data_IF_744973899751
#
_entry.id   IF_744973899751
#
_cell.length_a   1.000
_cell.length_b   1.000
_cell.length_c   1.000
_cell.angle_alpha   90.00
_cell.angle_beta   90.00
_cell.angle_gamma   90.00
#
_symmetry.space_group_name_H-M   'P 1'
#
loop_
_entity.id
_entity.type
_entity.pdbx_description
1 polymer ?
#
# COMPACT_ATOMS: atom_id res chain seq x y z
N UNK A 1 -12.26 -0.73 11.33
CA UNK A 1 -12.31 -1.46 10.68
C UNK A 1 -12.17 -3.21 11.17
N UNK A 2 -11.67 -3.34 12.07
CA UNK A 2 -11.86 -5.29 12.45
C UNK A 2 -12.68 -5.56 13.52
N UNK A 3 -13.02 -4.45 14.99
CA UNK A 3 -13.89 -4.58 15.32
C UNK A 3 -15.30 -5.48 14.85
N UNK A 4 -15.83 -5.99 15.79
CA UNK A 4 -16.84 -6.61 15.83
C UNK A 4 -18.54 -6.25 15.38
N UNK A 5 -18.70 -4.96 15.65
CA UNK A 5 -19.67 -4.07 15.22
C UNK A 5 -19.07 -2.82 14.21
N UNK A 6 -17.81 -3.30 13.52
CA UNK A 6 -17.62 -2.08 12.87
C UNK A 6 -18.42 -1.87 11.38
N UNK A 7 -18.55 -2.99 10.75
CA UNK A 7 -19.82 -3.08 9.65
C UNK A 7 -21.21 -2.54 10.21
N UNK A 8 -21.66 -3.06 11.51
CA UNK A 8 -22.93 -2.52 11.43
C UNK A 8 -23.09 -1.17 11.57
N UNK A 9 -21.68 -0.20 12.38
CA UNK A 9 -21.47 0.79 12.25
C UNK A 9 -21.44 2.02 11.09
N UNK A 10 -20.69 0.84 10.08
CA UNK A 10 -20.56 1.45 8.91
C UNK A 10 -21.82 1.50 7.94
N UNK A 11 -22.56 0.31 8.07
CA UNK A 11 -23.83 -0.02 7.26
C UNK A 11 -24.71 1.44 7.93
N UNK A 12 -25.17 1.23 9.08
CA UNK A 12 -26.34 2.82 9.41
C UNK A 12 -25.64 4.08 8.99
N UNK A 13 -24.39 4.28 9.47
CA UNK A 13 -23.75 5.13 9.06
C UNK A 13 -24.37 5.75 6.93
N UNK A 14 -23.80 4.98 6.05
CA UNK A 14 -24.47 4.72 5.04
C UNK A 14 -25.04 5.15 4.51
N UNK A 15 -26.59 4.35 5.37
CA UNK A 15 -27.80 4.25 5.24
C UNK A 15 -28.16 5.87 5.68
N UNK A 16 -27.90 6.43 6.77
CA UNK A 16 -27.97 7.83 7.09
C UNK A 16 -27.74 8.82 6.35
N UNK A 17 -26.43 8.62 5.52
CA UNK A 17 -25.85 10.09 5.28
C UNK A 17 -25.85 9.65 3.16
N UNK A 18 -25.00 8.55 2.90
CA UNK A 18 -25.45 8.29 1.04
C UNK A 18 -26.87 8.57 0.39
N UNK A 19 -28.44 8.31 1.33
CA UNK A 19 -29.47 8.43 0.63
C UNK A 19 -29.45 7.15 -0.65
N UNK A 20 -28.38 5.91 -0.63
CA UNK A 20 -28.32 5.41 -1.72
C UNK A 20 -27.35 4.23 -1.96
N UNK A 21 -27.64 3.02 -2.11
CA UNK A 21 -27.01 1.80 -2.28
C UNK A 21 -25.60 2.46 -2.85
N UNK A 22 -24.40 1.10 -2.37
CA UNK A 22 -22.70 2.06 -2.82
C UNK A 22 -22.19 1.38 -4.41
N UNK A 23 -22.04 2.84 -5.20
CA UNK A 23 -21.30 2.10 -6.82
C UNK A 23 -20.25 1.31 -6.84
N UNK A 24 -19.54 1.63 -5.41
CA UNK A 24 -18.01 1.20 -5.24
C UNK A 24 -17.46 0.97 -3.92
N UNK A 25 -16.59 -0.03 -4.10
CA UNK A 25 -15.98 0.06 -2.60
C UNK A 25 -14.59 -0.33 -2.59
N UNK A 26 -13.65 0.48 -1.82
CA UNK A 26 -12.17 0.83 -2.00
C UNK A 26 -11.45 0.70 -0.88
N UNK A 27 -10.73 -1.01 -1.16
CA UNK A 27 -10.04 -1.43 0.16
C UNK A 27 -8.68 -0.79 0.24
N UNK A 28 -8.63 -0.09 1.18
CA UNK A 28 -7.22 0.62 1.04
C UNK A 28 -7.02 0.82 2.48
N UNK A 29 -6.61 -0.57 2.98
CA UNK A 29 -6.31 -0.76 4.26
C UNK A 29 -4.70 -1.28 4.71
N UNK A 30 -4.23 -0.54 5.19
CA UNK A 30 -2.59 -0.78 5.99
C UNK A 30 -2.51 -0.63 7.29
N UNK A 31 -2.41 -1.71 8.22
CA UNK A 31 -2.95 -1.41 9.81
C UNK A 31 -1.86 -2.27 10.06
N UNK A 32 -0.47 -2.23 11.25
CA UNK A 32 0.28 -3.31 11.56
C UNK A 32 -0.03 -4.45 12.61
N UNK A 33 -1.70 -4.21 12.84
CA UNK A 33 -2.44 -5.24 14.10
C UNK A 33 -3.72 -5.22 13.51
N UNK A 34 -4.62 -6.31 13.94
CA UNK A 34 -5.75 -6.89 14.10
C UNK A 34 -6.02 -6.78 15.13
N UNK A 35 -7.30 -6.95 16.14
CA UNK A 35 -7.89 -7.29 16.60
C UNK A 35 -8.84 -8.61 16.21
N UNK A 36 -8.63 -10.41 17.36
CA UNK A 36 -9.52 -10.87 16.41
C UNK A 36 -10.79 -10.68 17.35
N UNK A 37 -11.98 -10.79 16.59
CA UNK A 37 -12.88 -10.33 17.70
C UNK A 37 -13.89 -11.79 17.69
N UNK A 38 -13.24 -12.85 17.60
CA UNK A 38 -13.84 -13.78 18.19
C UNK A 38 -13.27 -14.29 19.55
N UNK A 39 -12.01 -13.74 19.73
CA UNK A 39 -10.79 -14.51 21.06
C UNK A 39 -10.39 -12.97 21.79
N UNK A 40 -10.71 -11.75 21.38
CA UNK A 40 -10.29 -10.51 21.61
C UNK A 40 -8.58 -10.23 21.60
N UNK A 41 -8.23 -11.30 21.04
CA UNK A 41 -6.60 -11.26 21.14
C UNK A 41 -6.07 -10.01 19.50
N UNK A 42 -4.97 -9.40 20.45
CA UNK A 42 -4.66 -8.48 19.34
C UNK A 42 -3.49 -9.17 18.58
N UNK A 43 -3.24 -9.61 16.93
CA UNK A 43 -2.80 -9.97 15.92
C UNK A 43 -1.55 -9.06 15.31
N UNK A 44 -0.65 -9.08 15.28
CA UNK A 44 0.56 -8.08 14.76
C UNK A 44 1.25 -8.72 13.00
N UNK A 45 0.84 -8.20 11.94
CA UNK A 45 1.31 -8.53 10.79
C UNK A 45 3.18 -7.91 11.46
N UNK A 46 4.13 -9.29 10.84
CA UNK A 46 5.56 -9.51 10.27
C UNK A 46 5.84 -8.49 9.00
N UNK A 47 6.78 -7.84 8.76
CA UNK A 47 7.91 -7.67 8.09
C UNK A 47 9.35 -8.04 8.03
N UNK A 48 9.09 -9.88 7.45
CA UNK A 48 10.23 -10.42 7.43
C UNK A 48 10.33 -11.85 5.92
N UNK A 49 11.36 -11.89 5.64
CA UNK A 49 11.69 -12.89 4.41
C UNK A 49 10.83 -14.13 5.16
N UNK A 50 10.24 -15.31 4.21
CA UNK A 50 9.49 -16.13 3.82
C UNK A 50 10.72 -17.57 3.68
N UNK A 51 11.09 -18.40 4.80
CA UNK A 51 12.13 -19.42 4.41
C UNK A 51 13.59 -18.84 5.19
N UNK A 52 14.36 -18.12 4.26
CA UNK A 52 15.64 -17.60 4.14
C UNK A 52 15.71 -16.39 4.67
N UNK A 53 16.88 -15.92 4.91
CA UNK A 53 17.07 -14.91 5.55
C UNK A 53 17.21 -13.65 4.30
N UNK A 54 16.81 -12.37 4.37
CA UNK A 54 17.15 -11.55 3.65
C UNK A 54 18.11 -10.54 4.02
N UNK A 55 18.71 -9.93 2.88
CA UNK A 55 19.47 -8.22 3.39
C UNK A 55 17.85 -7.28 2.94
N UNK A 56 18.46 -6.38 4.22
CA UNK A 56 17.69 -5.36 3.88
C UNK A 56 18.86 -3.83 3.11
N UNK A 57 18.53 -3.37 2.44
CA UNK A 57 20.05 -1.89 1.85
C UNK A 57 18.88 -0.90 3.04
N UNK A 58 19.33 0.39 3.39
CA UNK A 58 18.67 1.37 3.71
C UNK A 58 19.86 2.06 4.05
N UNK A 59 19.40 3.51 4.24
CA UNK A 59 20.80 4.58 5.04
C UNK A 59 20.62 4.79 6.36
N UNK A 60 21.35 5.09 6.80
CA UNK A 60 21.26 6.12 8.40
C UNK A 60 20.54 7.04 8.73
N UNK A 61 20.26 7.54 9.93
CA UNK A 61 20.03 9.08 10.21
C UNK A 61 21.54 9.66 10.01
N UNK A 62 21.38 11.10 9.56
CA UNK A 62 22.48 11.85 9.81
C UNK A 62 23.55 12.19 11.29
N UNK A 63 24.62 11.35 11.19
CA UNK A 63 25.08 11.46 12.42
C UNK A 63 25.72 13.14 12.55
N UNK A 64 26.45 13.28 14.00
CA UNK A 64 26.98 14.84 14.56
C UNK A 64 27.69 15.44 13.18
N UNK A 65 28.33 14.85 12.43
CA UNK A 65 28.64 15.71 11.15
C UNK A 65 27.65 15.99 9.59
N UNK A 66 26.62 15.61 10.04
CA UNK A 66 25.79 15.90 9.17
C UNK A 66 25.70 14.81 8.27
N UNK A 67 26.22 13.41 8.54
CA UNK A 67 26.34 12.51 7.22
C UNK A 67 25.75 11.05 7.26
N UNK A 68 25.36 10.91 6.64
CA UNK A 68 24.10 9.59 6.30
C UNK A 68 25.09 8.64 5.76
N UNK A 69 25.18 7.27 6.26
CA UNK A 69 25.36 6.15 5.30
C UNK A 69 24.31 4.94 5.05
N UNK A 70 24.95 4.35 3.95
CA UNK A 70 24.49 2.88 3.09
C UNK A 70 24.46 1.88 4.40
N UNK A 71 23.81 1.18 4.85
CA UNK A 71 23.95 0.09 5.89
C UNK A 71 23.24 -1.26 4.84
N UNK A 72 23.46 -2.34 5.08
CA UNK A 72 23.03 -3.81 5.07
C UNK A 72 22.36 -4.28 6.08
N UNK A 73 21.47 -4.44 6.41
CA UNK A 73 20.96 -5.54 7.60
C UNK A 73 20.30 -6.77 7.37
N UNK A 74 20.69 -7.85 8.06
CA UNK A 74 20.31 -8.81 7.97
C UNK A 74 19.15 -9.33 8.78
N UNK A 75 18.09 -9.64 7.99
CA UNK A 75 16.65 -10.43 8.32
C UNK A 75 16.70 -11.85 8.79
N UNK A 76 16.57 -11.97 9.64
CA UNK A 76 15.89 -13.62 10.38
C UNK A 76 14.44 -13.76 9.17
N UNK A 77 14.76 -14.79 9.07
CA UNK A 77 13.27 -15.37 8.27
C UNK A 77 11.77 -15.30 9.26
N UNK A 78 10.58 -15.16 9.29
CA UNK A 78 9.56 -15.22 9.67
C UNK A 78 8.87 -16.27 10.22
N UNK A 79 8.31 -16.60 11.36
CA UNK A 79 7.90 -17.93 11.80
C UNK A 79 6.07 -18.33 11.03
N UNK A 80 6.22 -19.58 10.92
CA UNK A 80 4.60 -19.88 10.46
C UNK A 80 3.61 -18.99 11.25
N UNK A 81 3.92 -18.64 12.58
CA UNK A 81 2.97 -18.15 13.18
C UNK A 81 2.84 -16.76 12.28
N UNK A 82 3.78 -15.67 12.67
CA UNK A 82 4.15 -14.80 12.15
C UNK A 82 3.41 -14.21 10.47
N UNK A 83 3.67 -15.94 9.65
CA UNK A 83 3.17 -15.65 8.70
C UNK A 83 0.76 -15.73 8.52
N UNK A 84 1.01 -16.36 9.50
CA UNK A 84 -0.12 -16.57 9.69
C UNK A 84 -1.12 -15.29 10.00
N UNK A 85 -0.33 -14.24 10.99
CA UNK A 85 -0.86 -13.57 11.54
C UNK A 85 -0.51 -12.05 10.41
N UNK A 86 0.52 -12.73 9.84
CA UNK A 86 0.58 -11.54 8.75
C UNK A 86 -0.77 -11.54 7.85
N UNK A 87 -1.12 -12.46 7.49
CA UNK A 87 -2.18 -13.23 6.29
C UNK A 87 -3.61 -12.26 7.25
N UNK A 88 -3.90 -12.86 8.31
CA UNK A 88 -4.89 -12.19 9.25
C UNK A 88 -5.21 -10.89 8.78
N UNK A 89 -3.85 -10.31 8.70
CA UNK A 89 -3.80 -8.40 9.22
C UNK A 89 -4.54 -7.73 7.45
N UNK A 90 -3.59 -8.02 7.03
CA UNK A 90 -2.86 -7.67 5.55
C UNK A 90 -3.39 -9.02 4.35
N UNK A 91 -4.54 -9.74 4.82
CA UNK A 91 -4.91 -10.49 3.70
C UNK A 91 -5.97 -10.05 3.30
N UNK A 92 -7.03 -10.87 2.40
CA UNK A 92 -8.22 -10.92 1.90
C UNK A 92 -9.33 -11.20 2.86
N UNK A 93 -9.40 -11.84 3.96
CA UNK A 93 -10.55 -12.66 4.59
C UNK A 93 -11.43 -11.30 4.89
N UNK A 94 -10.94 -10.32 5.73
CA UNK A 94 -11.34 -9.48 5.61
C UNK A 94 -12.09 -8.38 4.67
N UNK A 95 -11.74 -8.26 3.47
CA UNK A 95 -12.43 -7.88 2.49
C UNK A 95 -13.77 -9.02 2.37
N UNK A 96 -13.56 -10.10 2.24
CA UNK A 96 -14.57 -11.00 2.15
C UNK A 96 -15.87 -10.62 2.74
N UNK A 97 -15.25 -10.75 4.41
CA UNK A 97 -16.43 -10.26 5.46
C UNK A 97 -17.11 -9.01 5.59
N UNK A 98 -16.40 -8.31 5.02
CA UNK A 98 -16.80 -6.83 4.56
C UNK A 98 -18.14 -6.50 3.58
N UNK A 99 -17.65 -7.23 2.09
CA UNK A 99 -18.55 -7.32 1.35
C UNK A 99 -19.76 -8.11 1.18
N UNK A 100 -20.09 -9.12 2.16
CA UNK A 100 -20.83 -10.27 2.65
C UNK A 100 -21.39 -9.24 3.25
N UNK A 101 -21.52 -8.34 4.94
CA UNK A 101 -22.27 -7.86 5.23
C UNK A 101 -22.47 -6.70 5.04
N UNK A 102 -21.84 -5.96 3.94
CA UNK A 102 -22.64 -4.99 3.04
C UNK A 102 -23.60 -5.20 1.95
N UNK A 103 -23.41 -6.45 1.40
CA UNK A 103 -24.45 -6.82 0.19
C UNK A 103 -25.50 -7.77 1.33
N UNK A 104 -25.54 -8.28 2.28
CA UNK A 104 -26.55 -8.93 3.41
C UNK A 104 -27.42 -7.55 3.59
N UNK A 105 -27.08 -6.81 3.93
CA UNK A 105 -27.68 -5.43 4.15
C UNK A 105 -28.42 -4.71 2.70
N UNK A 106 -28.02 -5.18 1.45
CA UNK A 106 -28.59 -4.61 0.36
C UNK A 106 -28.15 -3.34 0.25
N UNK A 107 -27.11 -3.12 0.18
CA UNK A 107 -27.03 -1.78 0.12
C UNK A 107 -25.43 -1.93 -1.06
N UNK A 108 -25.43 -2.56 -2.13
CA UNK A 108 -24.58 -2.78 -2.84
C UNK A 108 -25.17 -2.45 -4.18
N UNK A 109 -25.82 -1.49 -4.93
CA UNK A 109 -25.51 -1.20 -6.31
C UNK A 109 -25.86 -2.19 -7.21
N UNK A 110 -26.48 -2.14 -8.45
CA UNK A 110 -26.15 -3.06 -10.16
C UNK A 110 -24.56 -2.61 -10.22
N UNK A 111 -24.04 -3.20 -10.69
CA UNK A 111 -22.37 -2.94 -11.25
C UNK A 111 -21.75 -2.61 -10.08
N UNK A 112 -21.84 -2.57 -8.80
CA UNK A 112 -21.05 -2.24 -7.79
C UNK A 112 -19.43 -2.69 -8.02
N UNK A 113 -18.29 -2.22 -8.28
CA UNK A 113 -17.32 -2.85 -8.05
C UNK A 113 -16.20 -2.36 -6.58
N UNK A 114 -15.53 -3.51 -6.42
CA UNK A 114 -14.55 -3.78 -5.71
C UNK A 114 -13.11 -3.65 -5.87
N UNK A 115 -12.96 -2.48 -5.33
CA UNK A 115 -11.30 -2.00 -5.32
C UNK A 115 -10.13 -2.31 -4.28
N UNK A 116 -9.25 -3.38 -4.44
CA UNK A 116 -8.31 -3.70 -3.52
C UNK A 116 -7.04 -3.08 -3.67
N UNK A 117 -6.17 -2.52 -3.09
CA UNK A 117 -4.59 -2.33 -3.15
C UNK A 117 -3.86 -3.07 -2.46
N UNK A 118 -2.91 -4.00 -3.40
CA UNK A 118 -1.85 -4.84 -3.24
C UNK A 118 -0.45 -3.91 -4.08
N UNK A 119 0.76 -4.50 -3.42
CA UNK A 119 1.73 -3.74 -3.71
C UNK A 119 2.52 -5.58 -4.25
N UNK A 120 3.38 -5.36 -4.97
CA UNK A 120 4.43 -6.79 -5.19
C UNK A 120 5.64 -6.17 -5.24
N UNK A 121 5.93 -4.94 -5.22
CA UNK A 121 7.65 -4.54 -5.44
C UNK A 121 8.73 -4.56 -6.72
N UNK A 122 9.49 -4.34 -6.64
CA UNK A 122 10.34 -4.83 -7.71
C UNK A 122 11.18 -5.74 -6.81
N UNK A 123 12.01 -6.24 -8.21
CA UNK A 123 13.10 -7.03 -7.65
C UNK A 123 14.02 -7.01 -6.87
N UNK A 124 14.03 -6.07 -6.50
CA UNK A 124 15.06 -4.93 -5.59
C UNK A 124 14.80 -5.53 -4.30
N UNK A 125 13.35 -5.49 -4.09
CA UNK A 125 12.83 -5.31 -2.45
C UNK A 125 12.32 -6.81 -2.08
N UNK A 126 12.27 -7.59 -3.16
CA UNK A 126 10.92 -9.00 -3.19
C UNK A 126 11.52 -10.34 -1.87
N UNK A 127 12.57 -9.78 -1.26
CA UNK A 127 12.61 -10.77 -0.42
C UNK A 127 12.29 -10.35 1.38
N UNK A 128 12.02 -9.34 1.07
CA UNK A 128 10.59 -8.80 2.30
C UNK A 128 9.28 -8.54 1.74
N UNK A 129 9.34 -8.14 0.52
CA UNK A 129 8.08 -8.05 -0.30
C UNK A 129 7.51 -9.35 -0.80
N UNK A 130 7.77 -9.03 -2.00
CA UNK A 130 6.72 -10.43 -3.26
C UNK A 130 7.13 -11.65 -1.89
N UNK A 131 8.42 -11.87 -1.84
CA UNK A 131 9.08 -13.34 -1.39
C UNK A 131 8.54 -13.10 -0.19
N UNK A 132 8.35 -12.66 0.94
CA UNK A 132 8.22 -12.29 2.17
C UNK A 132 7.11 -12.50 2.77
N UNK A 133 6.97 -12.42 4.15
CA UNK A 133 5.52 -12.85 5.00
C UNK A 133 4.35 -11.79 4.11
N UNK A 134 4.95 -10.10 3.68
CA UNK A 134 3.59 -9.65 3.07
C UNK A 134 3.48 -9.78 1.92
N UNK A 135 4.25 -10.50 1.10
CA UNK A 135 4.20 -11.27 0.07
C UNK A 135 2.63 -12.20 -0.04
N UNK A 136 2.78 -13.13 0.94
CA UNK A 136 1.89 -14.20 1.17
C UNK A 136 0.58 -13.38 1.72
N UNK A 137 0.64 -12.57 2.71
CA UNK A 137 -1.05 -12.06 2.71
C UNK A 137 -1.45 -11.25 1.56
N UNK A 138 -0.67 -10.41 0.45
CA UNK A 138 -0.92 -9.39 -0.70
C UNK A 138 -1.61 -10.85 -1.81
N UNK A 139 -0.88 -12.08 -1.80
CA UNK A 139 -1.21 -13.10 -2.68
C UNK A 139 -2.69 -13.27 -2.28
N UNK A 140 -2.93 -13.87 -0.75
CA UNK A 140 -4.12 -13.76 -0.45
C UNK A 140 -5.65 -12.85 -0.61
N UNK A 141 -4.96 -11.67 -0.36
CA UNK A 141 -5.46 -10.47 -0.63
C UNK A 141 -6.13 -10.41 -1.88
N UNK A 142 -5.12 -11.03 -2.82
CA UNK A 142 -5.95 -10.66 -4.40
C UNK A 142 -6.33 -11.71 -4.89
N UNK A 143 -6.23 -13.47 -4.42
CA UNK A 143 -7.19 -14.16 -4.54
C UNK A 143 -8.20 -14.26 -3.83
N UNK A 144 -8.73 -13.54 -2.54
CA UNK A 144 -10.15 -13.03 -2.36
C UNK A 144 -11.10 -12.20 -2.87
N UNK A 145 -9.68 -11.03 -3.80
CA UNK A 145 -10.63 -9.67 -4.87
C UNK A 145 -10.87 -10.58 -5.56
N UNK A 146 -10.24 -11.81 -5.95
CA UNK A 146 -10.84 -12.38 -7.43
C UNK A 146 -11.81 -13.51 -7.41
N UNK A 147 -12.29 -13.72 -6.21
CA UNK A 147 -12.98 -14.50 -6.00
C UNK A 147 -14.07 -13.68 -5.59
N UNK A 148 -14.52 -12.83 -4.74
CA UNK A 148 -15.72 -12.01 -4.89
C UNK A 148 -15.88 -10.95 -5.92
N UNK A 149 -14.94 -10.85 -7.12
CA UNK A 149 -15.00 -11.13 -8.27
C UNK A 149 -16.19 -11.70 -9.23
N UNK A 150 -16.28 -13.04 -8.65
CA UNK A 150 -17.53 -13.78 -9.22
C UNK A 150 -18.80 -13.79 -8.06
N UNK A 151 -18.62 -13.57 -7.04
CA UNK A 151 -19.79 -13.19 -5.95
C UNK A 151 -20.37 -11.72 -6.24
N UNK A 152 -19.89 -10.80 -6.81
CA UNK A 152 -19.82 -9.56 -7.32
C UNK A 152 -21.11 -9.49 -8.45
N UNK A 153 -20.13 -10.20 -9.14
CA UNK A 153 -21.19 -10.36 -10.77
C UNK A 153 -22.51 -11.66 -10.88
N UNK A 154 -22.36 -12.50 -9.98
CA UNK A 154 -23.84 -13.00 -9.82
C UNK A 154 -24.94 -12.08 -8.86
N UNK A 155 -24.59 -11.28 -8.26
CA UNK A 155 -25.20 -10.95 -6.97
C UNK A 155 -25.71 -9.77 -7.82
N UNK A 156 -25.14 -9.01 -8.30
CA UNK A 156 -25.29 -7.50 -8.57
C UNK A 156 -24.88 -7.09 -9.95
N UNK A 157 -24.21 -7.96 -10.96
CA UNK A 157 -24.06 -7.45 -12.08
C UNK A 157 -22.41 -6.80 -11.78
N UNK A 158 -21.95 -6.93 -10.47
CA UNK A 158 -20.24 -6.36 -10.50
C UNK A 158 -19.32 -6.75 -10.86
N UNK A 159 -17.83 -6.31 -10.37
CA UNK A 159 -16.78 -7.14 -10.64
C UNK A 159 -15.61 -6.37 -9.57
N UNK A 160 -14.83 -7.37 -9.34
CA UNK A 160 -13.37 -6.81 -8.53
C UNK A 160 -11.98 -7.04 -8.71
N UNK A 161 -11.08 -6.22 -8.50
CA UNK A 161 -9.85 -5.94 -9.06
C UNK A 161 -8.85 -5.91 -8.20
N UNK A 162 -7.83 -6.54 -7.93
CA UNK A 162 -6.76 -6.07 -7.15
C UNK A 162 -6.16 -4.72 -8.01
N UNK A 163 -5.23 -3.48 -7.65
CA UNK A 163 -4.98 -2.81 -7.92
C UNK A 163 -3.00 -2.81 -7.08
N UNK A 164 -2.42 -2.87 -8.40
CA UNK A 164 -0.97 -3.46 -7.64
C UNK A 164 -0.72 -1.43 -8.09
N UNK A 165 -0.06 -1.27 -7.15
CA UNK A 165 0.03 0.56 -6.91
C UNK A 165 1.68 0.93 -6.76
N UNK A 166 2.14 1.70 -7.68
CA UNK A 166 3.85 2.02 -7.73
C UNK A 166 4.18 1.98 -5.97
N UNK A 167 5.82 2.21 -5.64
CA UNK A 167 5.86 2.27 -4.52
C UNK A 167 5.79 4.31 -4.77
N UNK A 168 5.29 4.49 -3.23
CA UNK A 168 4.60 5.96 -2.65
C UNK A 168 5.18 6.02 -1.34
N UNK A 169 5.68 7.18 -1.01
CA UNK A 169 5.70 7.91 0.15
C UNK A 169 4.53 8.04 0.64
N UNK A 170 4.28 7.33 2.08
CA UNK A 170 3.20 7.06 2.72
C UNK A 170 3.82 6.92 4.53
N UNK A 171 2.98 7.38 5.13
CA UNK A 171 3.56 7.02 7.03
C UNK A 171 3.43 6.00 7.12
N UNK A 172 2.75 4.77 6.29
CA UNK A 172 3.18 3.32 6.46
C UNK A 172 3.98 3.05 6.10
N UNK A 173 4.67 3.56 4.51
CA UNK A 173 6.10 3.05 3.81
C UNK A 173 7.30 3.76 4.08
N UNK A 174 7.17 5.06 4.66
CA UNK A 174 8.82 4.94 5.53
C UNK A 174 8.99 5.14 6.26
N UNK A 175 8.41 3.91 7.86
CA UNK A 175 9.09 3.24 8.45
C UNK A 175 9.44 2.09 7.92
N UNK A 176 9.29 1.47 6.88
CA UNK A 176 9.66 0.30 6.70
C UNK A 176 11.24 -0.11 6.83
N UNK A 177 11.65 -0.67 7.15
CA UNK A 177 13.12 -1.06 6.22
C UNK A 177 13.24 -1.25 4.58
N UNK A 178 14.41 -0.44 4.66
CA UNK A 178 14.57 -0.71 3.09
C UNK A 178 14.21 0.28 1.68
N UNK A 179 12.86 0.39 2.36
CA UNK A 179 11.75 1.46 1.55
C UNK A 179 12.42 3.34 1.61
N UNK A 180 12.88 4.00 2.49
CA UNK A 180 13.91 4.99 2.65
C UNK A 180 14.80 5.10 1.50
N UNK A 181 15.94 3.89 1.27
CA UNK A 181 16.57 3.90 0.42
C UNK A 181 16.30 3.84 -0.98
N UNK A 182 15.23 2.85 -1.56
CA UNK A 182 14.55 2.07 -2.57
C UNK A 182 13.58 3.65 -3.16
N UNK A 183 13.14 4.62 -2.26
CA UNK A 183 12.21 5.74 -2.36
C UNK A 183 13.07 6.77 -2.81
N UNK A 184 14.35 7.18 -2.29
CA UNK A 184 15.05 8.09 -2.19
C UNK A 184 15.30 8.33 -3.64
N UNK A 185 16.18 6.70 -4.03
CA UNK A 185 16.34 6.08 -5.15
C UNK A 185 15.77 6.66 -6.31
N UNK A 186 14.17 5.84 -6.15
CA UNK A 186 13.14 5.81 -7.44
C UNK A 186 12.99 7.61 -7.88
N UNK A 187 12.54 7.94 -6.50
CA UNK A 187 12.18 9.64 -6.70
C UNK A 187 13.56 10.01 -8.03
N UNK A 188 14.53 10.18 -6.87
CA UNK A 188 15.47 11.07 -8.18
C UNK A 188 15.78 10.51 -9.79
N UNK A 189 15.58 8.85 -9.48
CA UNK A 189 15.44 7.90 -11.09
C UNK A 189 13.83 8.48 -11.75
N UNK A 190 13.00 8.23 -11.54
CA UNK A 190 11.75 8.58 -12.21
C UNK A 190 11.43 10.53 -12.36
N UNK A 191 12.70 11.18 -11.17
CA UNK A 191 11.94 12.48 -11.30
C UNK A 191 10.79 13.03 -11.40
N UNK A 192 9.72 14.07 -12.36
CA UNK A 192 8.54 14.21 -12.87
C UNK A 192 7.73 13.47 -12.99
N UNK A 193 8.20 12.11 -14.06
CA UNK A 193 7.79 10.50 -14.11
C UNK A 193 7.05 10.04 -13.16
N UNK A 194 7.23 10.31 -11.73
CA UNK A 194 7.23 9.67 -10.54
C UNK A 194 5.53 9.79 -10.20
N UNK A 195 4.48 9.07 -9.44
CA UNK A 195 3.39 9.81 -9.82
C UNK A 195 2.88 9.72 -7.82
N UNK A 196 2.43 10.27 -7.32
CA UNK A 196 2.15 10.54 -6.27
C UNK A 196 0.56 9.69 -6.08
N UNK A 197 0.84 9.27 -4.70
CA UNK A 197 -0.77 8.64 -4.57
C UNK A 197 -1.96 9.17 -5.34
N UNK A 198 -2.15 10.45 -5.11
CA UNK A 198 -2.95 11.36 -6.27
C UNK A 198 -3.31 11.26 -7.73
N UNK A 199 -1.81 11.04 -8.46
CA UNK A 199 -2.12 11.02 -9.91
C UNK A 199 -2.33 9.81 -10.19
N UNK A 200 -0.98 8.49 -9.38
CA UNK A 200 -1.73 7.58 -9.51
C UNK A 200 -2.58 6.89 -9.06
N UNK A 201 -3.65 7.08 -8.99
CA UNK A 201 -5.16 6.86 -7.96
C UNK A 201 -6.05 7.63 -9.63
N UNK A 202 -5.64 9.52 -9.64
CA UNK A 202 -6.35 9.37 -10.88
C UNK A 202 -5.91 9.25 -12.20
N UNK A 203 -4.49 8.37 -12.97
CA UNK A 203 -4.01 7.56 -13.85
C UNK A 203 -5.23 6.18 -13.85
N UNK A 204 -5.37 5.39 -12.27
CA UNK A 204 -6.37 4.08 -12.86
C UNK A 204 -7.74 4.46 -13.09
N UNK A 205 -7.92 5.59 -12.51
CA UNK A 205 -9.55 5.80 -13.05
C UNK A 205 -10.18 5.94 -14.50
N UNK A 206 -8.81 7.31 -14.94
CA UNK A 206 -8.32 7.65 -16.39
C UNK A 206 -8.56 6.63 -17.84
N UNK A 207 -7.57 5.81 -17.42
CA UNK A 207 -6.88 5.26 -18.15
C UNK A 207 -7.60 3.10 -18.07
N UNK A 208 -7.39 2.94 -16.68
CA UNK A 208 -7.31 1.53 -16.29
C UNK A 208 -9.10 0.94 -15.61
N UNK A 209 -9.71 1.88 -14.58
CA UNK A 209 -10.91 1.51 -14.73
C UNK A 209 -11.69 2.35 -14.64
N UNK A 210 -12.73 2.67 -15.58
CA UNK A 210 -13.93 3.91 -15.37
C UNK A 210 -14.84 3.65 -14.67
N UNK A 211 -15.31 4.65 -13.97
CA UNK A 211 -16.41 4.38 -12.92
C UNK A 211 -17.60 3.95 -13.37
N UNK A 212 -17.73 4.80 -14.99
CA UNK A 212 -19.07 4.77 -15.69
C UNK A 212 -19.32 3.30 -16.86
N UNK A 213 -18.19 2.28 -16.49
CA UNK A 213 -18.18 1.61 -17.76
C UNK A 213 -17.90 1.94 -19.42
N UNK A 214 -17.45 2.96 -19.57
CA UNK A 214 -16.93 3.66 -20.66
C UNK A 214 -16.09 2.81 -21.25
N UNK A 215 -15.09 1.95 -20.51
CA UNK A 215 -14.14 1.29 -21.41
C UNK A 215 -13.71 0.03 -20.13
N UNK A 216 -13.47 -1.20 -20.80
CA UNK A 216 -13.35 -2.32 -19.90
C UNK A 216 -12.21 -2.41 -18.81
N UNK A 217 -11.78 -2.41 -17.62
CA UNK A 217 -10.42 -2.64 -17.24
C UNK A 217 -9.50 -3.03 -17.90
N UNK A 218 -8.63 -2.96 -17.72
CA UNK A 218 -7.10 -2.91 -18.13
C UNK A 218 -6.54 -3.64 -16.92
N UNK A 219 -6.43 -5.35 -17.09
CA UNK A 219 -5.69 -5.91 -16.25
C UNK A 219 -4.48 -6.47 -17.48
N UNK A 220 -3.88 -7.63 -16.41
CA UNK A 220 -2.27 -8.41 -16.82
C UNK A 220 -2.77 -9.60 -16.73
N UNK A 221 -2.06 -10.46 -17.25
CA UNK A 221 -2.49 -11.65 -16.97
C UNK A 221 -2.96 -12.69 -16.16
N UNK A 222 -2.69 -12.20 -14.78
CA UNK A 222 -3.09 -12.08 -13.42
C UNK A 222 -4.44 -11.67 -13.12
N UNK A 223 -4.82 -10.85 -13.85
CA UNK A 223 -6.37 -10.16 -13.83
C UNK A 223 -5.59 -9.16 -12.62
N UNK A 224 -4.55 -8.46 -12.38
CA UNK A 224 -4.47 -7.60 -11.68
C UNK A 224 -4.38 -5.79 -12.71
N UNK A 225 -4.60 -5.09 -11.75
CA UNK A 225 -4.59 -3.87 -12.56
C UNK A 225 -3.06 -3.00 -12.60
N UNK A 226 -2.33 -3.02 -13.25
CA UNK A 226 -0.95 -2.42 -12.84
C UNK A 226 -0.67 -1.16 -12.98
N UNK A 227 -0.52 -0.36 -11.74
CA UNK A 227 -0.09 0.97 -11.79
C UNK A 227 1.38 1.34 -11.39
N UNK A 228 2.26 0.24 -11.09
CA UNK A 228 3.32 -0.36 -10.94
C UNK A 228 4.48 -0.46 -12.45
N UNK A 229 3.09 -0.29 -13.55
CA UNK A 229 3.55 -0.35 -14.80
C UNK A 229 4.72 1.06 -15.22
N UNK A 230 4.77 1.86 -14.50
CA UNK A 230 6.12 2.97 -14.79
C UNK A 230 6.99 2.95 -14.56
N UNK A 231 7.26 2.46 -12.89
CA UNK A 231 8.03 2.20 -11.89
C UNK A 231 8.93 0.92 -12.31
N UNK A 232 7.65 -0.38 -12.98
CA UNK A 232 8.72 -1.71 -13.39
C UNK A 232 8.93 -1.23 -15.08
N UNK A 233 8.99 -0.24 -15.42
CA UNK A 233 9.43 -0.04 -16.92
C UNK A 233 10.80 -0.76 -17.19
N UNK A 234 10.99 -0.92 -18.52
CA UNK A 234 12.63 -2.03 -18.40
C UNK A 234 13.62 -0.69 -18.58
N UNK A 235 13.57 0.79 -18.97
CA UNK A 235 14.37 2.13 -18.00
C UNK A 235 14.63 2.49 -17.23
N UNK A 236 13.20 2.34 -16.13
CA UNK A 236 13.45 2.61 -14.66
C UNK A 236 13.80 1.82 -14.02
N UNK A 237 13.46 0.39 -14.14
CA UNK A 237 14.34 -0.76 -13.76
C UNK A 237 15.53 -1.05 -13.65
N UNK A 238 16.23 -0.89 -14.71
CA UNK A 238 17.56 -1.19 -15.09
C UNK A 238 18.62 0.04 -14.52
N UNK A 239 17.93 1.38 -14.40
CA UNK A 239 18.43 2.71 -14.01
C UNK A 239 18.54 2.43 -12.39
N UNK A 240 17.23 1.72 -11.52
CA UNK A 240 17.50 1.29 -10.18
C UNK A 240 18.29 0.21 -9.76
N UNK A 241 18.36 -0.82 -10.85
CA UNK A 241 18.98 -1.98 -10.45
C UNK A 241 20.81 -1.19 -10.46
N UNK A 242 21.05 -0.97 -11.72
CA UNK A 242 22.65 -0.59 -11.92
C UNK A 242 22.93 0.73 -10.70
N UNK A 243 21.73 1.93 -9.75
CA UNK A 243 21.87 2.58 -8.71
C UNK A 243 22.41 1.56 -7.71
N UNK A 244 21.10 0.66 -7.59
CA UNK A 244 21.75 -0.30 -6.50
C UNK A 244 22.37 -1.23 -6.06
N UNK A 245 22.71 -1.78 -7.45
CA UNK A 245 24.08 -2.75 -7.35
C UNK A 245 25.49 -1.43 -7.33
N UNK A 246 25.09 -0.43 -7.74
CA UNK A 246 26.49 0.39 -7.23
C UNK A 246 26.98 0.61 -5.81
N UNK A 247 26.48 0.65 -5.06
CA UNK A 247 26.32 0.76 -3.56
C UNK A 247 27.03 -0.12 -2.71
N UNK A 248 27.67 -0.10 -2.22
CA UNK A 248 27.93 -0.80 -0.52
C UNK A 248 28.02 -0.35 0.95
N UNK A 249 27.62 -1.05 1.83
CA UNK A 249 27.54 -0.90 3.18
C UNK A 249 28.89 0.09 4.13
N UNK A 250 28.41 1.03 3.91
CA UNK A 250 29.05 2.13 4.57
C UNK A 250 29.87 2.88 3.76
N UNK A 251 28.77 3.09 2.56
CA UNK A 251 28.83 4.49 1.83
C UNK A 251 28.66 5.58 2.11
N UNK A 252 29.11 6.68 1.89
CA UNK A 252 28.64 7.72 2.49
C UNK A 252 27.31 7.91 1.65
N UNK A 253 25.68 7.87 1.81
CA UNK A 253 25.08 7.91 1.33
C UNK A 253 24.61 9.78 0.79
N UNK A 254 24.04 9.81 -0.43
CA UNK A 254 23.80 11.56 -1.11
C UNK A 254 22.87 12.22 -0.35
N UNK A 255 23.35 13.45 -0.02
CA UNK A 255 23.01 14.46 1.06
C UNK A 255 21.44 14.89 -0.04
N UNK A 256 21.31 15.12 -1.43
CA UNK A 256 20.09 15.31 -2.06
C UNK A 256 19.36 14.23 -1.85
N UNK A 257 19.74 13.41 -2.07
CA UNK A 257 18.52 12.05 -2.07
C UNK A 257 18.16 11.94 -0.80
N UNK A 258 19.22 12.13 0.25
CA UNK A 258 18.57 12.41 1.66
C UNK A 258 17.69 13.38 2.21
N UNK A 259 17.86 14.24 1.27
CA UNK A 259 16.51 15.25 1.90
C UNK A 259 15.50 15.46 1.12
N UNK A 260 15.68 14.78 -0.39
CA UNK A 260 14.66 14.34 -1.53
C UNK A 260 13.62 13.55 -0.62
N UNK A 261 13.95 12.41 -0.16
CA UNK A 261 13.32 11.49 0.56
C UNK A 261 12.53 12.30 2.17
N UNK A 262 13.40 13.00 2.98
CA UNK A 262 13.06 13.29 3.90
C UNK A 262 12.31 14.44 3.76
N UNK A 263 11.86 15.18 3.03
CA UNK A 263 11.27 16.21 2.28
C UNK A 263 9.95 15.70 2.35
N UNK A 264 9.52 14.79 1.38
CA UNK A 264 8.78 13.77 0.74
C UNK A 264 7.75 13.21 2.12
N UNK A 265 9.06 12.94 2.96
CA UNK A 265 8.46 12.05 3.95
C UNK A 265 7.77 12.93 5.26
N UNK A 266 7.82 14.05 5.13
CA UNK A 266 7.79 15.07 6.13
C UNK A 266 6.48 15.65 5.32
N UNK A 267 6.30 15.91 4.37
CA UNK A 267 5.16 15.88 3.56
C UNK A 267 3.71 15.68 3.97
N UNK A 268 3.99 14.43 4.21
CA UNK A 268 2.23 13.22 4.23
C UNK A 268 2.26 13.45 6.16
N UNK A 269 2.83 14.29 6.79
CA UNK A 269 2.65 14.88 7.68
C UNK A 269 2.18 16.39 8.26
N UNK A 270 2.34 17.04 6.64
CA UNK A 270 1.80 18.07 6.52
C UNK A 270 3.02 19.18 7.33
N UNK A 271 4.58 18.65 7.04
CA UNK A 271 5.82 19.75 7.01
C UNK A 271 6.62 19.66 5.86
N UNK A 272 7.06 21.10 5.67
CA UNK A 272 7.59 21.34 4.24
C UNK A 272 6.93 21.40 3.47
N UNK A 273 5.52 21.52 2.90
CA UNK A 273 4.68 21.75 2.47
C UNK A 273 4.78 23.33 2.02
N UNK A 274 4.62 23.61 0.74
CA UNK A 274 5.12 24.94 0.12
C UNK A 274 3.94 25.84 0.39
N UNK A 275 4.20 26.75 0.37
CA UNK A 275 3.42 28.19 0.83
C UNK A 275 2.54 27.80 2.41
N UNK A 276 2.64 26.94 3.06
CA UNK A 276 2.47 27.00 4.82
C UNK A 276 2.89 27.86 5.58
N UNK A 277 2.35 28.86 6.15
CA UNK A 277 3.28 29.52 7.19
C UNK A 277 3.46 28.65 8.39
N UNK A 278 4.21 28.00 8.87
CA UNK A 278 4.84 27.02 9.79
C UNK A 278 4.53 27.93 11.11
N UNK A 279 5.11 29.47 11.26
CA UNK A 279 4.79 30.18 12.39
C UNK A 279 3.39 30.83 12.88
N UNK A 280 2.62 30.83 11.76
CA UNK A 280 1.03 31.07 12.49
C UNK A 280 0.73 30.82 13.55
N UNK A 281 -0.33 31.27 13.96
CA UNK A 281 -1.01 30.64 15.28
C UNK A 281 -2.24 29.84 15.02
N UNK A 282 -2.49 28.56 15.32
CA UNK A 282 -3.62 28.09 15.14
C UNK A 282 -3.98 27.18 16.67
N UNK A 283 -5.43 27.49 16.75
CA UNK A 283 -5.90 27.21 17.39
C UNK A 283 -6.23 25.56 17.24
N UNK A 284 -5.78 24.85 18.08
CA UNK A 284 -6.21 23.22 17.96
C UNK A 284 -7.23 23.07 18.54
N UNK A 285 -8.11 24.23 19.49
CA UNK A 285 -9.44 23.44 19.90
C UNK A 285 -10.40 24.01 19.02
N UNK A 286 -10.28 24.24 17.85
CA UNK A 286 -11.05 24.85 16.70
C UNK A 286 -11.07 23.52 15.78
N UNK A 287 -10.01 22.59 15.71
CA UNK A 287 -10.18 21.61 14.74
C UNK A 287 -10.61 20.18 15.17
N UNK A 288 -11.16 19.59 16.44
CA UNK A 288 -11.95 18.87 16.50
C UNK A 288 -13.65 18.99 16.30
#
# INVERSE_FOLDING_TARGET
VFAADATAQAIAAIREHLGGPLDGIIWSLAAPRAQDPRTGAVVASALKPYGEPAWVWTFTNRDAEGVSKIVSIPMAPGTPEEAVATQYVMGGRIVERWVDALQGAGILAPGCRLLTLTYRGSPLNAGIYRDGLIGLAKADLEFHTRAMGAVLKDRVGGSAHAVCGPAVVTEASGGIPGVPLYMATLLDVMGREHEDPVASMRRMFDEKISLDGSFAPVVDDEGLVRMDDRELSPVYLKRMTDRFHARHAGDVFEPELFDLFMRAYAQTRGFDVDGVDYEAEFDTDALT
#
